data_IF_188988431614
#
_entry.id   IF_188988431614
#
_cell.length_a   1.000
_cell.length_b   1.000
_cell.length_c   1.000
_cell.angle_alpha   90.00
_cell.angle_beta   90.00
_cell.angle_gamma   90.00
#
_symmetry.space_group_name_H-M   'P 1'
#
loop_
_entity.id
_entity.type
_entity.pdbx_description
1 polymer ?
#
# COMPACT_ATOMS: atom_id res chain seq x y z
N UNK A 1 14.93 -35.61 -41.94
CA UNK A 1 13.75 -36.22 -40.66
C UNK A 1 14.45 -36.22 -39.90
N UNK A 2 15.67 -36.25 -38.88
CA UNK A 2 15.75 -35.62 -37.95
C UNK A 2 15.49 -33.99 -37.01
N UNK A 3 15.29 -33.36 -37.75
CA UNK A 3 15.18 -31.83 -37.74
C UNK A 3 13.56 -31.76 -38.00
N UNK A 4 12.62 -32.34 -38.44
CA UNK A 4 11.23 -32.12 -38.84
C UNK A 4 10.98 -32.92 -37.78
N UNK A 5 10.99 -33.52 -37.10
CA UNK A 5 10.34 -34.47 -35.86
C UNK A 5 11.33 -33.59 -34.46
N UNK A 6 12.30 -32.72 -35.12
CA UNK A 6 13.04 -31.89 -33.69
C UNK A 6 11.61 -30.54 -33.56
N UNK A 7 11.27 -30.55 -34.41
CA UNK A 7 10.38 -29.20 -34.90
C UNK A 7 8.55 -29.80 -34.34
N UNK A 8 8.69 -30.90 -35.01
CA UNK A 8 7.32 -31.55 -34.62
C UNK A 8 6.97 -31.55 -32.90
N UNK A 9 8.31 -31.54 -31.76
CA UNK A 9 8.18 -32.32 -30.64
C UNK A 9 8.39 -30.58 -30.09
N UNK A 10 8.92 -29.70 -30.75
CA UNK A 10 8.96 -28.09 -29.83
C UNK A 10 7.05 -28.10 -30.17
N UNK A 11 6.87 -27.61 -31.54
CA UNK A 11 5.11 -27.53 -31.87
C UNK A 11 4.72 -28.25 -30.64
N UNK A 12 4.80 -29.60 -30.45
CA UNK A 12 3.87 -30.27 -29.25
C UNK A 12 3.76 -29.57 -27.89
N UNK A 13 4.98 -29.80 -27.63
CA UNK A 13 5.56 -28.89 -26.20
C UNK A 13 4.75 -27.57 -26.24
N UNK A 14 5.05 -26.52 -26.94
CA UNK A 14 3.97 -24.97 -27.24
C UNK A 14 2.93 -25.34 -27.04
N UNK A 15 2.13 -26.20 -27.82
CA UNK A 15 0.75 -26.31 -27.80
C UNK A 15 0.06 -27.17 -26.58
N UNK A 16 0.70 -28.30 -25.81
CA UNK A 16 0.32 -28.49 -24.41
C UNK A 16 0.34 -26.88 -23.54
N UNK A 17 1.73 -26.66 -23.85
CA UNK A 17 1.92 -25.60 -22.62
C UNK A 17 0.44 -24.28 -23.01
N UNK A 18 0.44 -23.92 -24.15
CA UNK A 18 -0.93 -23.00 -24.48
C UNK A 18 -1.93 -23.63 -24.19
N UNK A 19 -2.11 -24.51 -23.98
CA UNK A 19 -3.63 -25.73 -23.39
C UNK A 19 -3.45 -25.76 -21.95
N UNK A 20 -2.06 -25.93 -21.32
CA UNK A 20 -1.96 -26.33 -20.01
C UNK A 20 -2.33 -24.37 -19.52
N UNK A 21 -1.88 -23.72 -19.91
CA UNK A 21 -2.17 -21.81 -19.25
C UNK A 21 -3.52 -21.66 -19.33
N UNK A 22 -4.49 -21.85 -20.81
CA UNK A 22 -6.04 -22.00 -21.02
C UNK A 22 -6.72 -22.59 -19.72
N UNK A 23 -6.30 -23.89 -19.50
CA UNK A 23 -7.26 -24.36 -18.31
C UNK A 23 -6.73 -24.09 -16.79
N UNK A 24 -5.73 -23.32 -16.55
CA UNK A 24 -5.18 -22.66 -15.24
C UNK A 24 -6.17 -20.97 -15.62
N UNK A 25 -5.91 -20.89 -16.77
CA UNK A 25 -7.02 -19.75 -16.62
C UNK A 25 -8.12 -19.48 -16.39
N UNK A 26 -9.39 -20.83 -17.33
CA UNK A 26 -10.08 -20.84 -16.80
C UNK A 26 -10.53 -21.02 -15.62
N UNK A 27 -9.75 -22.04 -14.76
CA UNK A 27 -9.86 -22.72 -13.65
C UNK A 27 -9.46 -21.77 -12.69
N UNK A 28 -8.48 -20.40 -12.97
CA UNK A 28 -8.74 -19.37 -11.87
C UNK A 28 -9.60 -18.48 -11.94
N UNK A 29 -10.70 -18.39 -12.93
CA UNK A 29 -11.71 -17.47 -13.24
C UNK A 29 -12.62 -18.38 -12.16
N UNK A 30 -12.69 -19.64 -12.41
CA UNK A 30 -13.35 -20.40 -11.40
C UNK A 30 -13.82 -20.30 -9.95
N UNK A 31 -12.27 -20.57 -9.50
CA UNK A 31 -11.96 -20.33 -8.21
C UNK A 31 -12.28 -18.95 -7.56
N UNK A 32 -12.04 -17.57 -8.88
CA UNK A 32 -12.68 -16.12 -8.14
C UNK A 32 -13.82 -16.04 -8.21
N UNK A 33 -14.23 -16.43 -8.61
CA UNK A 33 -16.01 -16.36 -8.92
C UNK A 33 -16.82 -16.99 -7.84
N UNK A 34 -15.82 -18.34 -7.44
CA UNK A 34 -16.90 -19.02 -6.20
C UNK A 34 -15.99 -18.24 -4.94
N UNK A 35 -14.59 -17.52 -4.44
CA UNK A 35 -14.69 -16.81 -3.18
C UNK A 35 -15.44 -15.35 -3.24
N UNK A 36 -15.62 -15.08 -4.15
CA UNK A 36 -16.76 -14.07 -4.48
C UNK A 36 -18.13 -14.12 -3.94
N UNK A 37 -18.74 -15.20 -4.66
CA UNK A 37 -20.11 -16.12 -4.10
C UNK A 37 -19.94 -16.39 -2.78
N UNK A 38 -18.46 -17.00 -2.44
CA UNK A 38 -18.96 -17.12 -0.70
C UNK A 38 -18.89 -15.54 0.22
N UNK A 39 -17.71 -14.53 -0.04
CA UNK A 39 -17.82 -13.26 0.62
C UNK A 39 -19.45 -12.98 -0.06
N UNK A 40 -20.26 -12.96 -1.06
CA UNK A 40 -21.78 -12.42 -0.86
C UNK A 40 -22.31 -13.29 -0.08
N UNK A 41 -22.50 -14.82 0.28
CA UNK A 41 -23.04 -15.21 1.08
C UNK A 41 -23.03 -15.04 2.55
N UNK A 42 -21.71 -15.23 2.67
CA UNK A 42 -20.99 -14.84 4.32
C UNK A 42 -21.60 -13.16 4.93
N UNK A 43 -21.27 -12.45 3.90
CA UNK A 43 -22.00 -10.70 4.29
C UNK A 43 -23.18 -10.43 3.78
N UNK A 44 -24.10 -11.43 3.21
CA UNK A 44 -25.49 -11.33 2.80
C UNK A 44 -25.40 -10.23 1.67
N UNK A 45 -24.37 -9.89 1.04
CA UNK A 45 -24.83 -8.83 -0.02
C UNK A 45 -25.71 -9.09 -1.40
N UNK A 46 -25.89 -8.28 -1.67
CA UNK A 46 -27.01 -8.05 -3.20
C UNK A 46 -26.15 -8.78 -3.82
N UNK A 47 -25.41 -7.97 -4.39
CA UNK A 47 -24.33 -8.04 -5.38
C UNK A 47 -22.66 -9.03 -5.29
N UNK A 48 -22.61 -9.31 -6.40
CA UNK A 48 -21.23 -10.20 -6.56
C UNK A 48 -20.11 -9.16 -5.94
N UNK A 49 -18.93 -9.34 -4.80
CA UNK A 49 -18.16 -8.40 -4.46
C UNK A 49 -16.89 -8.39 -5.87
N UNK A 50 -16.95 -8.28 -7.07
CA UNK A 50 -16.27 -7.66 -7.48
C UNK A 50 -14.98 -6.45 -8.02
N UNK A 51 -15.26 -5.45 -6.96
CA UNK A 51 -14.79 -3.94 -6.47
C UNK A 51 -14.43 -4.14 -5.42
N UNK A 52 -13.64 -4.75 -4.62
CA UNK A 52 -13.62 -4.18 -3.22
C UNK A 52 -12.32 -3.31 -2.58
N UNK A 53 -12.58 -2.24 -1.59
CA UNK A 53 -11.31 -1.40 -1.29
C UNK A 53 -11.24 -1.99 0.28
N UNK A 54 -10.08 -1.66 0.51
CA UNK A 54 -9.38 -1.47 2.14
C UNK A 54 -8.69 -0.53 2.54
N UNK A 55 -8.78 0.15 3.71
CA UNK A 55 -8.23 1.38 4.11
C UNK A 55 -7.62 0.68 5.67
N UNK A 56 -6.80 1.05 5.67
CA UNK A 56 -5.33 1.14 6.98
C UNK A 56 -5.17 2.51 7.25
N UNK A 57 -5.13 2.80 8.78
CA UNK A 57 -4.80 4.26 8.92
C UNK A 57 -3.60 3.91 9.73
N UNK A 58 -2.15 3.70 9.04
CA UNK A 58 -1.11 3.48 9.55
C UNK A 58 -0.91 4.73 10.80
N UNK A 59 -0.73 4.82 11.66
CA UNK A 59 -0.35 6.55 12.32
C UNK A 59 1.19 5.94 12.77
N UNK A 60 2.05 6.74 11.67
CA UNK A 60 3.29 6.73 12.49
C UNK A 60 3.21 8.25 13.31
N UNK A 61 4.34 7.68 14.63
CA UNK A 61 4.41 8.99 15.43
C UNK A 61 5.53 10.54 14.43
N UNK A 62 4.49 11.16 14.12
CA UNK A 62 4.91 12.20 13.40
C UNK A 62 3.79 13.11 12.77
N UNK A 63 4.52 13.85 12.08
CA UNK A 63 3.56 15.64 11.56
C UNK A 63 2.62 15.32 10.58
N UNK A 64 3.10 14.04 9.93
CA UNK A 64 2.17 14.23 8.49
C UNK A 64 1.80 12.44 8.89
N UNK A 65 0.03 12.16 8.81
CA UNK A 65 -0.55 10.92 9.12
C UNK A 65 -0.96 10.49 7.84
N UNK A 66 -0.91 9.20 7.07
CA UNK A 66 -1.12 8.72 6.18
C UNK A 66 -1.96 7.68 6.11
N UNK A 67 -3.06 7.39 5.28
CA UNK A 67 -4.11 6.72 5.43
C UNK A 67 -3.65 5.98 3.72
N UNK A 68 -3.42 4.22 4.05
CA UNK A 68 -3.39 3.72 2.88
C UNK A 68 -4.76 2.42 2.55
N UNK A 69 -4.94 3.21 1.02
CA UNK A 69 -6.01 2.04 0.40
C UNK A 69 -5.40 1.34 -0.51
N UNK A 70 -5.90 -0.15 -0.57
CA UNK A 70 -5.81 -1.29 -1.38
C UNK A 70 -7.09 -1.66 -2.21
N UNK A 71 -6.58 -1.84 -3.26
CA UNK A 71 -8.11 -2.17 -4.02
C UNK A 71 -7.89 -3.47 -4.59
N UNK A 72 -8.88 -4.39 -4.26
CA UNK A 72 -8.92 -5.34 -5.22
C UNK A 72 -9.84 -5.78 -5.75
N UNK A 73 -9.74 -6.36 -7.78
CA UNK A 73 -10.35 -6.78 -8.44
C UNK A 73 -10.56 -7.94 -8.19
N UNK A 74 -11.32 -8.64 -8.48
CA UNK A 74 -12.66 -10.35 -8.66
C UNK A 74 -11.26 -10.79 -7.53
N UNK A 75 -11.28 -11.10 -6.75
CA UNK A 75 -10.26 -11.52 -4.76
C UNK A 75 -8.76 -11.19 -5.67
N UNK A 76 -7.97 -10.65 -6.44
CA UNK A 76 -6.66 -10.67 -6.80
C UNK A 76 -6.55 -9.03 -6.56
N UNK A 77 -5.14 -8.65 -6.26
CA UNK A 77 -4.94 -7.33 -5.82
C UNK A 77 -4.71 -6.44 -7.48
N UNK A 78 -5.06 -5.47 -6.81
CA UNK A 78 -5.18 -4.37 -8.27
C UNK A 78 -4.42 -3.36 -8.00
N UNK A 79 -2.63 -3.08 -7.75
CA UNK A 79 -2.02 -2.41 -7.68
C UNK A 79 -1.91 -1.24 -8.16
N UNK A 80 -2.75 -1.23 -9.40
CA UNK A 80 -2.66 -0.13 -10.04
C UNK A 80 -3.64 0.94 -9.72
N UNK A 81 -4.16 0.55 -9.06
CA UNK A 81 -6.03 1.50 -8.04
C UNK A 81 -5.13 1.85 -6.64
N UNK A 82 -4.26 0.92 -6.29
CA UNK A 82 -4.04 1.35 -4.84
C UNK A 82 -3.73 2.83 -4.41
N UNK A 83 -4.30 3.54 -3.39
CA UNK A 83 -3.57 5.05 -3.20
C UNK A 83 -3.42 5.50 -1.89
N UNK A 84 -2.07 6.44 -1.56
CA UNK A 84 -1.65 7.12 -0.47
C UNK A 84 -3.00 8.13 -0.17
N UNK A 85 -3.36 8.44 1.01
CA UNK A 85 -4.00 9.89 1.22
C UNK A 85 -3.22 10.14 2.31
N UNK A 86 -2.56 11.06 1.93
CA UNK A 86 -2.00 12.54 2.96
C UNK A 86 -3.48 13.15 3.67
N UNK A 87 -3.03 12.91 4.91
CA UNK A 87 -4.60 13.51 5.80
C UNK A 87 -4.22 15.21 6.32
N UNK A 88 -5.22 16.29 5.75
CA UNK A 88 -5.20 17.49 5.97
C UNK A 88 -5.49 18.33 6.90
N UNK A 89 -6.67 17.53 7.24
CA UNK A 89 -7.57 18.27 7.94
C UNK A 89 -7.48 17.55 9.82
N UNK A 90 -6.66 16.87 10.05
CA UNK A 90 -6.55 16.31 11.21
C UNK A 90 -5.38 16.62 11.68
N UNK A 91 -5.45 17.00 13.09
CA UNK A 91 -4.19 17.54 13.77
C UNK A 91 -4.03 16.22 14.97
N UNK A 92 -2.78 15.60 15.17
CA UNK A 92 -2.39 14.73 15.73
C UNK A 92 -2.80 13.23 15.45
N UNK A 93 -2.38 12.17 16.08
CA UNK A 93 -2.84 10.81 15.52
C UNK A 93 -4.30 10.10 16.26
N UNK A 94 -5.45 10.89 15.23
CA UNK A 94 -6.90 10.66 15.39
C UNK A 94 -7.47 10.34 13.95
N UNK A 95 -7.23 8.33 14.51
CA UNK A 95 -7.77 7.51 13.82
C UNK A 95 -8.77 7.52 13.24
N UNK A 96 -10.15 8.06 13.74
CA UNK A 96 -11.35 8.08 13.43
C UNK A 96 -11.77 9.46 12.27
N UNK A 97 -11.25 10.75 12.22
CA UNK A 97 -11.11 11.86 11.84
C UNK A 97 -10.37 11.26 10.72
N UNK A 98 -9.07 10.66 10.57
CA UNK A 98 -8.30 10.60 9.62
C UNK A 98 -9.16 9.33 8.47
N UNK A 99 -9.90 8.40 9.30
CA UNK A 99 -10.75 7.30 8.23
C UNK A 99 -12.00 8.45 8.02
N UNK A 100 -12.72 9.40 8.62
CA UNK A 100 -13.80 9.96 8.16
C UNK A 100 -13.36 11.02 6.84
N UNK A 101 -11.94 11.36 6.91
CA UNK A 101 -11.74 12.18 5.88
C UNK A 101 -11.29 11.11 4.60
N UNK A 102 -10.39 10.45 5.13
CA UNK A 102 -9.75 9.43 3.80
C UNK A 102 -10.98 8.81 3.18
N UNK A 103 -12.34 8.31 3.30
CA UNK A 103 -13.40 7.69 2.98
C UNK A 103 -14.16 9.00 2.26
N UNK A 104 -14.12 10.05 2.82
CA UNK A 104 -15.05 11.07 2.31
C UNK A 104 -14.47 11.33 1.27
N UNK A 105 -13.23 11.67 1.28
CA UNK A 105 -12.47 12.43 0.03
C UNK A 105 -12.44 10.92 -1.49
N UNK A 106 -12.53 10.09 -0.89
CA UNK A 106 -12.54 8.90 -2.34
C UNK A 106 -13.48 8.67 -2.66
N UNK A 107 -14.68 8.66 -2.01
CA UNK A 107 -15.89 8.53 -2.66
C UNK A 107 -16.49 9.78 -2.92
N UNK A 108 -16.27 11.06 -2.73
CA UNK A 108 -16.79 11.97 -3.42
C UNK A 108 -16.29 12.37 -4.87
N UNK A 109 -14.85 12.02 -4.70
CA UNK A 109 -14.36 12.44 -6.26
C UNK A 109 -14.60 10.63 -7.05
N UNK A 110 -15.43 9.57 -6.80
CA UNK A 110 -15.69 8.46 -7.74
C UNK A 110 -17.11 8.98 -7.82
N UNK A 111 -17.62 9.55 -6.81
CA UNK A 111 -18.86 10.06 -7.26
C UNK A 111 -19.11 10.90 -8.36
N UNK A 112 -18.17 12.47 -8.17
CA UNK A 112 -17.87 13.61 -9.16
C UNK A 112 -17.26 13.08 -10.56
N UNK A 113 -16.46 12.01 -10.74
CA UNK A 113 -16.31 11.53 -11.78
C UNK A 113 -16.87 10.34 -12.49
N UNK A 114 -18.50 10.29 -11.94
CA UNK A 114 -19.04 9.20 -12.22
C UNK A 114 -17.88 7.50 -12.38
N UNK A 115 -16.96 7.67 -12.02
CA UNK A 115 -17.09 6.09 -12.02
C UNK A 115 -17.38 5.16 -10.93
N UNK A 116 -17.47 3.94 -11.05
CA UNK A 116 -17.69 2.85 -10.70
C UNK A 116 -17.45 2.69 -9.17
N UNK A 117 -18.46 2.47 -8.22
CA UNK A 117 -18.70 2.26 -6.64
C UNK A 117 -17.97 0.72 -6.53
N UNK A 118 -17.05 0.60 -4.99
CA UNK A 118 -16.82 -0.74 -5.06
C UNK A 118 -18.11 -1.45 -4.25
N UNK A 119 -18.76 -2.74 -4.68
CA UNK A 119 -19.12 -3.34 -3.51
C UNK A 119 -19.20 -4.20 -2.48
N UNK A 120 -17.72 -3.67 -2.01
CA UNK A 120 -17.59 -4.00 -0.68
C UNK A 120 -16.56 -2.83 0.11
N UNK A 121 -16.86 -2.08 0.96
CA UNK A 121 -15.16 -1.79 1.61
C UNK A 121 -14.79 -2.25 3.01
N UNK A 122 -13.67 -2.34 3.78
CA UNK A 122 -13.01 -3.23 4.30
C UNK A 122 -12.40 -1.80 5.35
N UNK A 123 -12.42 -1.71 6.34
CA UNK A 123 -11.72 -1.07 7.63
C UNK A 123 -10.80 -1.89 8.18
N UNK A 124 -9.42 -1.93 8.25
CA UNK A 124 -8.95 -2.18 9.32
C UNK A 124 -8.98 -2.03 10.48
N UNK A 125 -9.63 -2.19 11.17
CA UNK A 125 -10.51 -1.27 12.32
C UNK A 125 -11.66 -2.10 13.16
N UNK A 126 -11.44 -1.51 14.39
CA UNK A 126 -13.10 -2.15 15.04
C UNK A 126 -14.29 -1.16 14.85
N UNK A 127 -15.06 -1.01 15.98
CA UNK A 127 -16.15 -0.46 15.82
C UNK A 127 -15.52 1.15 15.81
N UNK A 128 -15.25 1.71 16.06
CA UNK A 128 -15.07 3.23 16.25
C UNK A 128 -14.70 3.56 14.71
N UNK A 129 -13.44 3.15 14.15
CA UNK A 129 -13.51 3.53 12.65
C UNK A 129 -14.56 2.87 11.68
N UNK A 130 -14.87 1.55 12.28
CA UNK A 130 -16.49 1.27 11.18
C UNK A 130 -17.08 2.76 11.31
N UNK A 131 -17.32 3.29 12.33
CA UNK A 131 -18.50 3.96 12.49
C UNK A 131 -18.09 5.14 11.95
N UNK A 132 -16.97 5.66 11.59
CA UNK A 132 -16.55 7.11 10.59
C UNK A 132 -16.20 6.69 9.14
N UNK A 133 -16.26 5.61 8.86
CA UNK A 133 -16.65 5.18 7.48
C UNK A 133 -17.83 5.13 7.10
N UNK A 134 -18.71 4.70 8.18
CA UNK A 134 -20.43 5.09 7.89
C UNK A 134 -20.53 6.16 7.77
N UNK A 135 -20.58 7.23 8.57
CA UNK A 135 -20.57 8.46 8.80
C UNK A 135 -20.45 9.38 7.57
N UNK A 136 -19.12 9.19 6.70
CA UNK A 136 -18.32 9.90 6.09
C UNK A 136 -19.85 9.24 4.61
N UNK A 137 -19.75 7.73 4.31
CA UNK A 137 -20.94 7.24 3.44
C UNK A 137 -22.27 7.74 3.73
N UNK A 138 -22.78 8.22 4.98
CA UNK A 138 -24.11 8.58 4.90
C UNK A 138 -23.87 10.04 4.39
N UNK A 139 -22.97 10.77 4.57
CA UNK A 139 -22.50 12.26 4.12
C UNK A 139 -22.51 12.70 2.78
N UNK A 140 -22.37 11.63 2.21
CA UNK A 140 -22.00 11.29 0.76
C UNK A 140 -23.73 10.73 0.05
N UNK A 141 -24.25 10.55 0.95
CA UNK A 141 -25.73 9.88 0.53
C UNK A 141 -25.32 8.57 -0.25
N UNK A 142 -24.39 7.59 -0.26
CA UNK A 142 -24.10 6.64 -0.53
C UNK A 142 -24.08 4.98 0.42
N UNK A 143 -24.63 5.31 1.38
CA UNK A 143 -25.06 4.61 2.88
C UNK A 143 -26.52 3.71 2.18
N UNK A 144 -26.39 2.48 2.27
CA UNK A 144 -27.42 1.34 1.33
C UNK A 144 -26.96 0.74 0.25
N UNK A 145 -25.74 1.92 -0.80
CA UNK A 145 -25.46 1.77 -1.32
C UNK A 145 -24.15 0.39 -1.71
N UNK A 146 -23.27 1.14 -0.85
CA UNK A 146 -21.91 0.78 -0.40
C UNK A 146 -22.12 0.17 0.93
N UNK A 147 -22.02 -1.79 1.02
CA UNK A 147 -21.51 -2.04 1.88
C UNK A 147 -20.48 -2.01 2.60
N UNK A 148 -20.35 -1.82 3.95
CA UNK A 148 -18.88 -1.51 4.75
C UNK A 148 -18.85 -2.49 6.12
N UNK A 149 -17.75 -2.64 6.04
CA UNK A 149 -17.63 -3.86 6.99
C UNK A 149 -16.06 -3.44 7.83
N UNK A 150 -15.62 -3.58 9.09
CA UNK A 150 -14.45 -3.25 9.99
C UNK A 150 -13.88 -4.86 10.16
N UNK A 151 -12.39 -4.44 10.09
CA UNK A 151 -12.10 -6.26 10.43
C UNK A 151 -11.11 -5.56 11.72
N UNK A 152 -11.63 -6.07 13.02
CA UNK A 152 -10.23 -6.13 14.04
C UNK A 152 -9.02 -7.09 14.13
N UNK A 153 -8.14 -6.39 14.87
CA UNK A 153 -6.66 -7.56 14.67
C UNK A 153 -7.07 -8.83 15.32
N UNK A 154 -8.08 -8.74 16.79
CA UNK A 154 -8.44 -10.34 17.42
C UNK A 154 -9.36 -10.88 16.95
N UNK A 155 -9.19 -12.05 16.34
CA UNK A 155 -9.71 -13.32 16.13
C UNK A 155 -10.24 -13.18 15.03
N UNK A 156 -9.58 -11.79 14.20
CA UNK A 156 -10.66 -11.19 12.64
C UNK A 156 -12.20 -11.44 12.63
N UNK A 157 -12.29 -10.75 13.55
CA UNK A 157 -13.89 -10.38 14.30
C UNK A 157 -14.49 -9.58 13.12
N UNK A 158 -14.91 -10.07 12.41
CA UNK A 158 -16.26 -8.81 11.32
C UNK A 158 -17.08 -7.69 12.11
N UNK A 159 -16.96 -6.75 11.97
CA UNK A 159 -17.59 -5.59 12.46
C UNK A 159 -18.94 -5.31 11.29
N UNK A 160 -19.90 -5.45 11.36
CA UNK A 160 -21.37 -4.76 10.19
C UNK A 160 -21.85 -3.55 11.33
N UNK A 161 -22.12 -2.81 10.35
CA UNK A 161 -22.75 -1.41 11.15
C UNK A 161 -23.60 -1.74 11.59
N UNK A 162 -24.58 -1.10 12.56
CA UNK A 162 -25.49 -1.60 13.31
C UNK A 162 -25.60 -2.78 13.77
N UNK A 163 -24.74 -3.51 13.90
CA UNK A 163 -24.34 -5.10 14.67
C UNK A 163 -23.62 -4.88 16.08
N UNK A 164 -24.31 -4.81 17.02
CA UNK A 164 -23.24 -5.04 18.67
C UNK A 164 -22.61 -6.04 18.42
N UNK A 165 -22.96 -7.08 17.84
CA UNK A 165 -21.86 -8.19 18.21
C UNK A 165 -21.35 -8.27 16.51
N UNK A 166 -19.87 -9.11 16.88
CA UNK A 166 -18.91 -9.25 15.40
C UNK A 166 -19.91 -10.25 15.18
N UNK A 167 -19.88 -10.47 13.70
CA UNK A 167 -20.39 -11.61 12.90
C UNK A 167 -18.71 -12.57 12.60
N UNK A 168 -19.06 -13.85 12.94
CA UNK A 168 -18.47 -14.91 12.76
C UNK A 168 -18.45 -15.81 11.85
N UNK A 169 -17.37 -15.47 10.82
CA UNK A 169 -16.99 -16.41 9.83
C UNK A 169 -16.38 -17.54 10.16
N UNK A 170 -16.23 -18.67 9.26
CA UNK A 170 -15.56 -20.26 9.88
C UNK A 170 -14.37 -19.73 9.34
N UNK A 171 -13.20 -19.74 10.32
CA UNK A 171 -12.08 -19.76 9.99
C UNK A 171 -11.46 -20.23 8.84
N UNK A 172 -11.54 -21.82 8.30
CA UNK A 172 -11.52 -22.31 7.20
C UNK A 172 -11.93 -21.04 5.52
N UNK A 173 -12.81 -20.58 6.07
CA UNK A 173 -13.91 -19.86 4.99
C UNK A 173 -12.86 -19.35 4.17
N UNK A 174 -13.12 -19.26 3.08
CA UNK A 174 -11.80 -18.52 1.70
C UNK A 174 -11.74 -17.66 1.83
N UNK A 175 -13.32 -16.81 2.12
CA UNK A 175 -13.88 -14.74 2.63
C UNK A 175 -12.72 -14.64 3.60
N UNK A 176 -12.74 -14.86 4.47
CA UNK A 176 -11.86 -14.81 5.69
C UNK A 176 -10.53 -14.90 5.54
N UNK A 177 -9.64 -15.85 4.63
CA UNK A 177 -8.74 -15.69 4.43
C UNK A 177 -8.51 -14.90 3.17
N UNK A 178 -9.32 -14.18 2.48
CA UNK A 178 -9.04 -13.13 1.31
C UNK A 178 -8.98 -11.88 1.94
N UNK A 179 -9.94 -11.73 3.73
CA UNK A 179 -9.77 -10.68 4.24
C UNK A 179 -8.40 -10.14 4.77
N UNK A 180 -7.90 -11.59 5.28
CA UNK A 180 -6.44 -11.65 5.55
C UNK A 180 -5.85 -11.04 5.03
N UNK A 181 -5.63 -11.47 3.70
CA UNK A 181 -5.05 -10.89 2.12
C UNK A 181 -4.69 -9.71 2.54
N UNK A 182 -5.78 -9.21 2.30
CA UNK A 182 -6.33 -7.48 2.00
C UNK A 182 -5.70 -7.03 3.41
N UNK A 183 -5.67 -7.05 4.53
CA UNK A 183 -5.38 -6.17 5.70
C UNK A 183 -4.03 -6.56 5.58
N UNK A 184 -3.31 -7.86 5.11
CA UNK A 184 -1.88 -7.86 5.42
C UNK A 184 -1.49 -6.87 4.01
N UNK A 185 -1.94 -6.88 3.19
CA UNK A 185 -1.43 -6.42 1.99
C UNK A 185 -1.63 -4.81 2.38
N UNK A 186 -2.65 -4.53 3.06
CA UNK A 186 -3.08 -2.46 2.78
C UNK A 186 -1.83 -1.96 4.27
N UNK A 187 -1.51 -2.78 4.99
CA UNK A 187 -0.48 -2.64 6.52
C UNK A 187 0.94 -2.65 5.63
N UNK A 188 1.11 -3.85 4.90
CA UNK A 188 2.50 -3.62 4.08
C UNK A 188 2.23 -2.20 3.39
N UNK A 189 1.42 -1.75 2.09
CA UNK A 189 1.48 -0.70 1.84
C UNK A 189 1.60 0.48 2.38
N UNK A 190 1.37 0.43 3.52
CA UNK A 190 0.97 1.58 4.17
C UNK A 190 2.48 1.65 5.68
N UNK A 191 2.98 0.40 5.91
CA UNK A 191 4.61 0.26 6.25
C UNK A 191 5.64 0.98 5.03
N UNK A 192 5.47 0.00 3.72
CA UNK A 192 6.18 0.84 2.59
C UNK A 192 6.32 2.24 2.50
N UNK A 193 5.34 2.81 3.03
CA UNK A 193 5.33 4.43 1.94
C UNK A 193 6.14 5.14 3.90
N UNK A 194 5.65 4.89 4.82
CA UNK A 194 6.63 5.12 6.11
C UNK A 194 8.06 4.91 5.78
N UNK A 195 8.30 3.53 5.39
CA UNK A 195 9.63 3.10 5.40
C UNK A 195 10.15 4.10 4.36
N UNK A 196 9.94 4.20 3.12
CA UNK A 196 10.39 5.72 1.88
C UNK A 196 10.01 6.47 2.57
N UNK A 197 9.57 7.36 3.15
CA UNK A 197 9.43 8.83 3.87
C UNK A 197 10.34 9.00 5.11
N UNK A 198 10.52 8.04 5.90
CA UNK A 198 11.73 7.93 6.54
C UNK A 198 12.69 8.21 6.22
N UNK A 199 12.97 6.85 5.46
CA UNK A 199 14.53 7.07 4.10
C UNK A 199 15.30 8.43 3.97
N UNK A 200 14.09 9.09 2.77
CA UNK A 200 14.26 10.25 2.31
C UNK A 200 13.96 11.70 3.23
N UNK A 201 13.55 11.62 4.43
CA UNK A 201 13.71 12.72 5.36
C UNK A 201 14.85 12.88 6.27
N UNK A 202 15.55 11.29 6.49
CA UNK A 202 16.57 10.95 7.16
C UNK A 202 18.17 11.35 6.25
N UNK A 203 17.64 11.31 5.02
CA UNK A 203 18.54 11.47 4.29
C UNK A 203 18.53 12.94 4.04
N UNK A 204 17.55 14.09 4.30
CA UNK A 204 17.53 14.94 4.12
C UNK A 204 18.41 15.46 5.45
N UNK A 205 18.45 15.25 6.45
CA UNK A 205 18.93 16.09 7.51
C UNK A 205 20.27 15.78 7.67
N UNK A 206 20.65 14.43 7.24
CA UNK A 206 22.35 14.36 7.27
C UNK A 206 23.36 14.74 5.83
N UNK A 207 22.34 15.54 5.06
CA UNK A 207 23.06 16.11 3.99
C UNK A 207 22.98 17.56 4.54
N UNK A 208 21.84 18.35 4.98
CA UNK A 208 21.56 19.53 5.33
C UNK A 208 22.46 19.71 6.61
N UNK A 209 22.88 18.93 7.26
CA UNK A 209 23.62 19.24 8.43
C UNK A 209 25.27 19.44 7.95
N UNK A 210 25.78 18.61 7.04
CA UNK A 210 26.99 19.02 6.98
C UNK A 210 27.24 20.53 6.66
N UNK A 211 28.01 21.01 7.38
CA UNK A 211 28.70 22.42 7.59
C UNK A 211 29.47 22.80 6.52
N UNK A 212 28.34 23.88 5.59
CA UNK A 212 29.30 24.37 4.26
C UNK A 212 28.80 23.46 2.91
N UNK A 213 27.48 22.68 3.20
CA UNK A 213 26.83 22.10 2.14
C UNK A 213 25.51 22.93 1.89
N UNK A 214 25.53 23.87 1.43
CA UNK A 214 24.18 24.56 1.33
C UNK A 214 22.42 23.93 0.88
N UNK A 215 21.41 24.04 1.39
CA UNK A 215 20.59 23.14 0.93
C UNK A 215 19.95 22.89 -0.47
N UNK A 216 20.28 23.93 -1.32
CA UNK A 216 20.17 23.75 -2.32
C UNK A 216 21.01 22.85 -3.01
N UNK A 217 22.77 22.33 -3.06
CA UNK A 217 23.37 21.35 -3.24
C UNK A 217 22.90 19.87 -2.57
N UNK A 218 22.61 20.08 -1.25
CA UNK A 218 22.04 19.07 -0.90
C UNK A 218 20.78 18.23 -1.69
N UNK A 219 19.50 18.92 -1.65
CA UNK A 219 18.89 18.83 -2.27
C UNK A 219 19.02 18.07 -3.90
N UNK A 220 19.95 18.77 -4.72
CA UNK A 220 20.51 18.45 -5.74
C UNK A 220 21.24 17.40 -5.92
N UNK A 221 21.85 16.59 -4.85
CA UNK A 221 22.84 15.35 -4.50
C UNK A 221 21.28 14.60 -4.25
N UNK A 222 20.44 14.90 -3.42
CA UNK A 222 19.70 13.62 -2.77
C UNK A 222 18.20 13.39 -4.33
N UNK A 223 18.00 14.48 -4.85
CA UNK A 223 17.14 14.06 -6.07
C UNK A 223 17.51 13.55 -7.08
N UNK A 224 19.17 13.23 -7.43
CA UNK A 224 19.53 12.91 -8.62
C UNK A 224 20.09 11.49 -7.94
N UNK A 225 20.63 10.88 -7.16
CA UNK A 225 21.18 9.90 -6.46
C UNK A 225 20.52 9.12 -5.06
N UNK A 226 18.97 9.85 -4.64
CA UNK A 226 18.16 9.71 -4.34
C UNK A 226 18.51 8.71 -2.65
N UNK A 227 19.48 9.09 -2.38
CA UNK A 227 20.43 7.60 -1.12
C UNK A 227 21.76 8.24 -0.85
N UNK A 228 21.92 8.55 0.34
CA UNK A 228 23.28 9.04 0.81
C UNK A 228 24.05 7.55 0.56
N UNK A 229 23.76 6.81 1.24
CA UNK A 229 24.83 5.34 0.76
C UNK A 229 25.33 5.57 -0.49
N UNK A 230 24.23 5.20 -1.60
CA UNK A 230 24.42 5.94 -2.97
C UNK A 230 25.37 7.21 -3.02
N UNK A 231 25.19 8.19 -2.76
CA UNK A 231 26.28 9.09 -2.59
C UNK A 231 27.75 8.92 -1.83
N UNK A 232 27.84 7.97 -0.78
CA UNK A 232 28.98 7.39 -0.39
C UNK A 232 29.44 6.50 -1.14
N UNK A 233 28.65 5.72 -1.93
CA UNK A 233 29.22 5.05 -2.89
C UNK A 233 30.08 5.79 -4.47
N UNK A 234 29.57 7.13 -4.32
CA UNK A 234 30.08 7.28 -5.49
C UNK A 234 31.91 7.70 -5.89
N UNK A 235 32.28 7.92 -6.96
CA UNK A 235 34.18 8.32 -6.94
C UNK A 235 33.85 9.90 -6.67
N UNK A 236 34.84 10.22 -6.51
CA UNK A 236 35.37 11.64 -5.98
C UNK A 236 35.53 12.24 -7.60
N UNK A 237 35.63 12.24 -8.54
CA UNK A 237 35.28 12.63 -9.63
C UNK A 237 33.97 12.89 -9.83
N UNK A 238 32.95 11.59 -9.91
CA UNK A 238 31.42 12.15 -10.03
C UNK A 238 31.17 13.12 -8.92
N UNK A 239 31.54 13.46 -8.13
CA UNK A 239 30.72 14.36 -7.11
C UNK A 239 31.43 15.48 -6.90
N UNK A 240 32.96 15.47 -8.02
CA UNK A 240 33.59 17.05 -8.18
C UNK A 240 32.62 17.49 -9.43
N UNK A 241 32.24 16.14 -10.44
CA UNK A 241 31.39 16.71 -11.65
C UNK A 241 29.77 17.74 -11.14
N UNK A 242 29.80 17.00 -10.41
CA UNK A 242 27.92 17.37 -9.43
C UNK A 242 28.24 18.68 -8.76
N UNK A 243 28.87 18.89 -7.91
CA UNK A 243 29.06 19.95 -6.85
C UNK A 243 30.43 20.89 -6.67
N UNK A 244 31.46 20.45 -7.74
CA UNK A 244 32.55 21.27 -7.74
C UNK A 244 33.61 20.31 -6.77
N UNK A 245 34.98 21.13 -6.59
CA UNK A 245 35.64 20.48 -5.76
C UNK A 245 35.68 21.19 -4.68
N UNK A 246 35.32 22.26 -4.13
CA UNK A 246 35.34 22.87 -2.89
C UNK A 246 34.18 22.24 -2.10
N UNK A 247 33.02 21.91 -2.65
CA UNK A 247 32.05 21.29 -1.78
C UNK A 247 32.17 19.70 -1.81
N UNK A 248 32.54 19.23 -2.93
CA UNK A 248 33.16 17.44 -2.75
C UNK A 248 34.32 17.32 -1.59
N UNK A 249 34.83 17.82 -1.44
CA UNK A 249 35.93 18.14 -0.23
C UNK A 249 35.11 18.24 1.06
N UNK A 250 34.43 19.28 1.22
CA UNK A 250 33.61 19.41 2.70
C UNK A 250 32.70 17.92 2.58
N UNK A 251 32.14 17.25 1.48
CA UNK A 251 31.15 16.48 1.89
C UNK A 251 32.33 15.16 2.21
N UNK A 252 33.23 14.85 1.55
CA UNK A 252 34.26 13.49 1.61
C UNK A 252 34.60 13.70 3.32
N UNK A 253 35.07 14.64 3.62
CA UNK A 253 35.70 15.21 4.84
C UNK A 253 34.26 14.99 5.83
N UNK A 254 33.24 15.21 5.85
CA UNK A 254 32.21 15.12 7.07
C UNK A 254 32.11 13.46 6.61
N UNK A 255 32.16 12.69 5.61
CA UNK A 255 31.95 11.24 5.74
C UNK A 255 32.80 10.46 6.33
N UNK A 256 34.07 11.22 6.00
CA UNK A 256 35.74 10.33 7.05
C UNK A 256 35.91 10.82 8.13
N UNK A 257 34.72 11.83 8.94
CA UNK A 257 34.69 12.01 10.58
C UNK A 257 33.38 11.52 10.64
N UNK A 258 32.88 10.41 10.43
CA UNK A 258 31.95 9.60 10.80
C UNK A 258 32.24 8.01 10.99
N UNK A 259 33.02 7.54 10.18
CA UNK A 259 33.86 6.76 9.79
C UNK A 259 34.83 5.90 10.95
N UNK A 260 35.43 6.94 11.49
CA UNK A 260 35.90 7.02 13.15
C UNK A 260 35.14 6.60 14.29
N UNK A 261 35.10 5.25 14.53
CA UNK A 261 34.83 4.68 15.86
C UNK A 261 35.19 5.16 17.14
N UNK A 262 34.00 5.54 17.84
CA UNK A 262 34.74 6.03 18.98
C UNK A 262 35.22 4.72 19.82
N UNK A 263 36.69 4.82 19.77
CA UNK A 263 37.02 3.50 20.81
C UNK A 263 36.64 3.98 22.01
N UNK A 264 36.58 3.59 23.01
CA UNK A 264 36.03 3.86 24.90
C UNK A 264 37.62 3.56 24.72
N UNK A 265 37.75 4.21 25.08
CA UNK A 265 39.61 4.30 25.99
C UNK A 265 39.45 4.14 27.67
N UNK A 266 39.79 3.07 28.13
CA UNK A 266 39.98 2.73 29.47
C UNK A 266 38.67 2.46 30.00
#
# INVERSE_FOLDING_TARGET
DKRKLLELSIKNVLYLRKEKESMNEKSKDVNEVRIMEQIKKDLRLTELPKHIECFDNSNFQGDNPVSAMVCFRNAKPSKKDYRYYHVKTVVGPNDFDTMYEVVTRRYRRLVEEGTSLPQLVIVDGGKGQLSMAVKALKDLNLWGQIPVIGIAKRLEEIYVPNDPLPLYIDKKSESLRLFQRMRDEVHRFGITFHRKTRDDATLKTELTDVKGLGPVTADKLLNKFKSVKKIRELTEAQLIAEIGKAKTKVLLTYFDQQETPSTPAN
#
